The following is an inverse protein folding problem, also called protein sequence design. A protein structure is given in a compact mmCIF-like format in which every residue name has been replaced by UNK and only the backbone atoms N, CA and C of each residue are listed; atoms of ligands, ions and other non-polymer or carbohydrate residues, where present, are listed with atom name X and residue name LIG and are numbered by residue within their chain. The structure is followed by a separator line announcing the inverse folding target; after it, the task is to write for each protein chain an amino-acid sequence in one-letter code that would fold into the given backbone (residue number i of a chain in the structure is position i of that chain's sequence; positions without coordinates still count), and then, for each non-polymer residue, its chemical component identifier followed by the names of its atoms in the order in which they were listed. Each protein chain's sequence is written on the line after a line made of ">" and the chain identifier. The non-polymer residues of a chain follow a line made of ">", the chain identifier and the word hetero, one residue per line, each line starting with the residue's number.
data_IF_542796651454
#
_entry.id   IF_542796651454
#
_cell.length_a   1.000
_cell.length_b   1.000
_cell.length_c   1.000
_cell.angle_alpha   90.00
_cell.angle_beta   90.00
_cell.angle_gamma   90.00
#
_symmetry.space_group_name_H-M   'P 1'
#
loop_
_entity.id
_entity.type
_entity.pdbx_description
1 polymer ?
#
# COMPACT_ATOMS: atom_id res chain seq x y z
N UNK A 1 9.82 -13.60 -45.28
CA UNK A 1 8.83 -14.06 -44.88
C UNK A 1 9.18 -15.34 -43.22
N UNK A 2 8.90 -15.46 -42.68
CA UNK A 2 8.21 -14.50 -41.64
C UNK A 2 8.32 -14.78 -40.27
N UNK A 3 8.87 -13.52 -39.29
CA UNK A 3 9.24 -13.19 -38.31
C UNK A 3 7.79 -13.69 -37.28
N UNK A 4 7.46 -14.83 -36.28
CA UNK A 4 6.37 -14.55 -35.44
C UNK A 4 7.39 -14.47 -34.44
N UNK A 5 7.12 -13.37 -33.60
CA UNK A 5 7.55 -12.90 -32.20
C UNK A 5 6.77 -13.43 -30.98
N UNK A 6 7.62 -14.77 -30.56
CA UNK A 6 7.18 -15.38 -29.64
C UNK A 6 6.96 -14.53 -28.37
N UNK A 7 6.18 -13.91 -27.76
CA UNK A 7 5.82 -13.22 -26.17
C UNK A 7 6.02 -14.17 -24.95
N UNK A 8 6.97 -14.71 -24.46
CA UNK A 8 6.94 -15.23 -23.77
C UNK A 8 5.39 -15.18 -22.46
N UNK A 9 4.66 -15.90 -22.20
CA UNK A 9 3.15 -15.91 -21.31
C UNK A 9 3.87 -16.04 -19.87
N UNK A 10 4.84 -16.41 -19.85
CA UNK A 10 5.03 -16.96 -18.33
C UNK A 10 5.86 -16.26 -17.17
N UNK A 11 4.68 -15.15 -16.68
CA UNK A 11 5.16 -13.85 -15.90
C UNK A 11 3.97 -14.75 -14.84
N UNK A 12 4.71 -15.36 -14.15
CA UNK A 12 4.10 -15.66 -12.96
C UNK A 12 4.39 -14.59 -11.64
N UNK A 13 3.25 -13.75 -11.76
CA UNK A 13 3.05 -12.69 -10.98
C UNK A 13 2.32 -13.28 -9.42
N UNK A 14 3.93 -13.80 -8.68
CA UNK A 14 3.36 -14.15 -7.01
C UNK A 14 3.47 -13.30 -6.59
N UNK A 15 2.63 -12.33 -6.66
CA UNK A 15 2.34 -11.02 -5.37
C UNK A 15 2.72 -11.57 -4.07
N UNK A 16 3.73 -11.27 -3.75
CA UNK A 16 4.06 -11.12 -2.30
C UNK A 16 3.73 -10.47 -1.75
N UNK A 17 2.45 -9.69 -1.70
CA UNK A 17 1.39 -8.92 -0.73
C UNK A 17 0.18 -8.97 0.19
N UNK A 18 -0.21 -10.61 0.10
CA UNK A 18 -1.05 -10.97 0.80
C UNK A 18 -0.82 -11.77 1.47
N UNK A 19 0.52 -12.08 1.89
CA UNK A 19 1.01 -13.24 2.56
C UNK A 19 2.00 -12.78 3.86
N UNK A 20 1.61 -11.47 4.69
CA UNK A 20 2.14 -11.64 5.93
C UNK A 20 1.48 -10.98 7.53
N UNK A 21 1.72 -11.85 8.22
CA UNK A 21 1.22 -11.27 9.16
C UNK A 21 -0.70 -12.12 9.39
N UNK A 22 -0.61 -13.93 9.58
CA UNK A 22 -0.83 -14.53 10.40
C UNK A 22 -0.65 -14.46 11.68
N UNK A 23 -0.60 -13.35 12.22
CA UNK A 23 -0.79 -13.04 13.60
C UNK A 23 -1.49 -13.49 14.31
N UNK A 24 -2.37 -14.51 14.72
CA UNK A 24 -2.25 -14.91 15.71
C UNK A 24 -1.98 -14.27 17.00
N UNK A 25 -2.12 -13.58 17.33
CA UNK A 25 -2.42 -12.83 18.99
C UNK A 25 -2.54 -11.36 18.90
N UNK A 26 -3.34 -10.66 18.14
CA UNK A 26 -3.80 -9.33 18.71
C UNK A 26 -5.25 -9.78 19.68
N UNK A 27 -4.45 -9.94 21.07
CA UNK A 27 -5.35 -9.43 22.37
C UNK A 27 -6.11 -8.22 22.23
N UNK A 28 -7.72 -8.47 21.21
CA UNK A 28 -8.46 -7.67 20.95
C UNK A 28 -9.26 -7.85 22.39
N UNK A 29 -8.76 -6.47 23.24
CA UNK A 29 -9.63 -6.16 24.28
C UNK A 29 -10.14 -5.25 23.48
N UNK A 30 -12.15 -5.88 23.77
CA UNK A 30 -13.69 -4.95 23.26
C UNK A 30 -13.57 -4.16 24.26
N UNK A 31 -13.46 -2.74 24.05
CA UNK A 31 -14.96 -2.01 24.78
C UNK A 31 -16.14 -2.50 24.14
N UNK A 32 -17.07 -2.65 25.45
CA UNK A 32 -18.45 -3.79 25.02
C UNK A 32 -19.33 -2.35 24.72
N UNK A 33 -19.16 -1.06 24.06
CA UNK A 33 -20.14 -0.45 24.26
C UNK A 33 -20.15 0.43 22.49
N UNK A 34 -20.89 -0.04 22.07
CA UNK A 34 -21.56 0.11 20.49
C UNK A 34 -23.10 0.21 20.70
N UNK A 35 -23.82 0.68 21.12
CA UNK A 35 -25.67 0.70 21.57
C UNK A 35 -25.52 2.51 20.12
N UNK A 36 -26.63 2.02 19.29
CA UNK A 36 -26.81 2.98 18.44
C UNK A 36 -26.47 3.68 17.27
N UNK A 37 -26.73 3.43 15.91
CA UNK A 37 -27.10 4.70 15.58
C UNK A 37 -28.47 4.43 14.37
N UNK A 38 -28.84 5.19 14.14
CA UNK A 38 -30.46 5.21 13.59
C UNK A 38 -30.12 4.77 11.70
N UNK A 39 -31.60 4.00 11.30
CA UNK A 39 -31.52 3.71 10.01
C UNK A 39 -32.34 4.79 9.38
N UNK A 40 -32.30 5.57 8.49
CA UNK A 40 -32.64 6.45 7.12
C UNK A 40 -32.89 5.92 5.71
N UNK A 41 -33.60 5.23 4.87
CA UNK A 41 -34.21 5.26 4.07
C UNK A 41 -33.04 5.64 2.75
N UNK A 42 -33.01 4.84 1.53
CA UNK A 42 -34.14 4.68 0.92
C UNK A 42 -33.62 3.21 -0.23
N UNK A 43 -34.76 2.12 -0.80
CA UNK A 43 -34.97 1.56 -1.84
C UNK A 43 -34.14 1.08 -3.10
N UNK A 44 -34.03 0.23 -3.84
CA UNK A 44 -35.51 -0.72 -3.96
C UNK A 44 -34.96 -2.78 -3.94
N UNK A 45 -35.71 -3.40 -3.94
CA UNK A 45 -35.83 -5.03 -5.05
C UNK A 45 -35.31 -5.65 -3.81
N UNK A 46 -35.63 -6.57 -2.69
CA UNK A 46 -35.71 -7.93 -2.56
C UNK A 46 -36.62 -8.08 -1.47
N UNK A 47 -37.94 -8.95 -1.64
CA UNK A 47 -38.70 -9.33 -0.83
C UNK A 47 -38.59 -9.83 0.48
N UNK A 48 -38.85 -8.90 1.53
CA UNK A 48 -38.36 -9.06 3.41
C UNK A 48 -39.76 -9.60 3.41
N UNK A 49 -39.75 -10.63 4.04
CA UNK A 49 -40.50 -10.39 5.73
C UNK A 49 -39.90 -9.65 6.58
N UNK A 50 -41.04 -8.86 6.45
CA UNK A 50 -40.70 -7.82 7.95
C UNK A 50 -40.94 -8.09 9.37
N UNK A 51 -40.37 -7.92 10.32
CA UNK A 51 -40.35 -8.26 11.74
C UNK A 51 -41.54 -7.30 12.38
N UNK A 52 -42.24 -6.53 10.88
CA UNK A 52 -43.42 -5.64 11.33
C UNK A 52 -44.82 -6.39 10.67
N UNK A 53 -45.19 -7.82 11.32
CA UNK A 53 -46.34 -8.61 10.73
C UNK A 53 -47.32 -8.46 11.76
N UNK A 54 -48.48 -7.69 11.34
CA UNK A 54 -49.90 -7.55 11.94
C UNK A 54 -49.83 -8.88 12.38
N UNK A 55 -50.46 -8.62 13.61
CA UNK A 55 -51.66 -10.02 14.71
C UNK A 55 -52.80 -9.66 14.08
N UNK A 56 -52.46 -10.43 12.80
CA UNK A 56 -53.77 -11.18 12.61
C UNK A 56 -54.10 -12.32 13.32
N UNK A 57 -54.95 -12.18 14.29
CA UNK A 57 -55.55 -13.79 15.03
C UNK A 57 -56.30 -14.80 14.29
N UNK A 58 -55.02 -15.61 13.74
CA UNK A 58 -55.70 -16.85 13.58
C UNK A 58 -56.36 -17.65 14.22
N UNK A 59 -57.90 -17.32 14.48
CA UNK A 59 -58.40 -18.86 14.42
C UNK A 59 -58.73 -19.92 13.56
N UNK A 60 -57.91 -20.51 14.45
CA UNK A 60 -57.86 -22.79 14.07
C UNK A 60 -58.86 -23.41 15.22
N UNK A 61 -59.71 -23.96 14.75
CA UNK A 61 -60.57 -24.38 15.22
C UNK A 61 -60.42 -24.74 16.97
N UNK A 62 -60.90 -24.21 18.08
CA UNK A 62 -60.90 -24.49 19.34
C UNK A 62 -61.93 -25.68 19.43
N UNK A 63 -61.39 -27.12 19.71
CA UNK A 63 -62.02 -27.93 20.43
C UNK A 63 -62.35 -27.41 21.83
N UNK A 64 -63.84 -27.75 21.70
CA UNK A 64 -64.25 -27.39 23.03
C UNK A 64 -63.72 -28.57 24.24
N UNK A 65 -63.08 -28.21 25.25
CA UNK A 65 -63.06 -28.11 26.70
C UNK A 65 -61.70 -27.94 27.50
N UNK A 66 -61.56 -26.62 28.20
CA UNK A 66 -61.08 -26.11 28.78
C UNK A 66 -61.56 -25.38 29.23
N UNK A 67 -61.94 -25.65 30.72
CA UNK A 67 -62.19 -25.59 32.03
C UNK A 67 -61.50 -23.56 32.17
N UNK A 68 -61.89 -22.47 32.43
CA UNK A 68 -61.77 -21.34 32.08
C UNK A 68 -60.90 -21.56 33.96
N UNK A 69 -59.46 -22.03 33.48
CA UNK A 69 -58.62 -21.71 34.61
C UNK A 69 -58.42 -19.96 34.19
N UNK A 70 -58.47 -19.26 35.39
CA UNK A 70 -58.13 -17.73 35.15
C UNK A 70 -56.51 -17.93 35.88
N UNK A 71 -55.34 -18.09 35.02
CA UNK A 71 -54.55 -18.32 35.59
C UNK A 71 -53.94 -16.61 35.52
N UNK A 72 -53.93 -16.17 36.53
CA UNK A 72 -52.89 -14.79 36.36
C UNK A 72 -51.99 -14.48 35.64
N UNK A 73 -51.98 -13.28 35.03
CA UNK A 73 -50.98 -12.87 33.89
C UNK A 73 -49.84 -12.70 34.26
N UNK A 74 -49.39 -12.75 35.40
CA UNK A 74 -48.18 -13.22 36.59
C UNK A 74 -47.77 -14.85 36.27
N UNK A 75 -48.85 -15.70 36.52
CA UNK A 75 -48.07 -16.91 36.29
C UNK A 75 -48.14 -17.31 34.64
N UNK A 76 -48.53 -16.58 34.03
CA UNK A 76 -48.96 -16.62 32.22
C UNK A 76 -47.58 -16.32 31.74
N UNK A 77 -46.84 -15.34 32.52
CA UNK A 77 -45.29 -14.62 32.09
C UNK A 77 -44.23 -15.63 33.01
N UNK A 78 -44.72 -16.22 34.22
CA UNK A 78 -43.12 -17.08 34.62
C UNK A 78 -43.48 -18.35 33.76
N UNK A 79 -45.03 -18.57 33.24
CA UNK A 79 -45.20 -20.02 32.48
C UNK A 79 -43.74 -19.64 31.06
N UNK A 80 -44.30 -18.50 30.83
CA UNK A 80 -43.80 -18.18 29.57
C UNK A 80 -41.95 -17.93 30.04
N UNK A 81 -41.64 -17.43 30.57
CA UNK A 81 -40.24 -17.25 31.22
C UNK A 81 -39.60 -18.44 31.43
N UNK A 82 -40.45 -19.57 32.21
CA UNK A 82 -40.31 -21.11 32.07
C UNK A 82 -39.87 -22.03 31.29
N UNK A 83 -41.02 -21.98 30.66
CA UNK A 83 -41.09 -22.47 28.89
C UNK A 83 -39.59 -21.71 28.11
N UNK A 84 -39.38 -20.29 27.73
CA UNK A 84 -38.39 -19.98 27.81
C UNK A 84 -37.19 -20.16 27.79
N UNK A 85 -36.88 -20.63 29.15
CA UNK A 85 -35.98 -21.01 29.96
C UNK A 85 -35.17 -22.71 29.89
N UNK A 86 -37.10 -23.46 29.94
CA UNK A 86 -36.46 -24.90 29.65
C UNK A 86 -36.38 -25.34 28.00
N UNK A 87 -36.78 -24.86 27.27
CA UNK A 87 -36.38 -24.58 26.13
C UNK A 87 -35.18 -24.04 26.11
N UNK A 88 -34.78 -25.07 26.04
CA UNK A 88 -33.00 -25.32 25.63
C UNK A 88 -32.73 -24.02 24.77
N UNK A 89 -32.39 -23.31 24.28
CA UNK A 89 -31.86 -22.36 23.59
C UNK A 89 -30.59 -23.47 23.18
N UNK A 90 -30.57 -24.80 22.63
CA UNK A 90 -29.33 -25.30 22.34
C UNK A 90 -28.40 -24.62 21.92
N UNK A 91 -27.14 -24.71 22.44
CA UNK A 91 -26.49 -24.23 22.37
C UNK A 91 -25.25 -23.84 20.73
N UNK A 92 -25.73 -24.42 19.83
CA UNK A 92 -25.89 -23.96 18.86
C UNK A 92 -26.39 -22.67 18.50
N UNK A 93 -27.16 -22.37 18.85
CA UNK A 93 -28.19 -20.77 18.43
C UNK A 93 -27.31 -19.67 18.87
N UNK A 94 -27.28 -19.73 20.26
CA UNK A 94 -25.99 -18.61 20.61
C UNK A 94 -24.61 -18.73 20.10
N UNK A 95 -24.03 -20.26 19.95
CA UNK A 95 -22.88 -20.20 19.18
C UNK A 95 -22.79 -19.68 18.15
N UNK A 96 -24.13 -20.38 16.75
CA UNK A 96 -24.00 -19.39 15.76
C UNK A 96 -24.37 -18.08 15.45
N UNK A 97 -24.68 -17.67 16.87
CA UNK A 97 -24.73 -15.89 16.55
C UNK A 97 -23.45 -15.22 16.92
N UNK A 98 -22.99 -15.84 17.92
CA UNK A 98 -21.41 -15.41 18.12
C UNK A 98 -20.08 -15.49 16.49
N UNK A 99 -20.61 -16.31 16.16
CA UNK A 99 -20.27 -16.99 14.84
C UNK A 99 -20.42 -15.78 13.40
N UNK A 100 -21.94 -15.69 13.64
CA UNK A 100 -22.02 -14.89 12.45
C UNK A 100 -22.01 -13.40 12.75
N UNK A 101 -22.10 -12.92 14.15
CA UNK A 101 -21.60 -11.98 14.74
C UNK A 101 -19.77 -11.44 14.39
N UNK A 102 -19.42 -12.64 14.81
CA UNK A 102 -17.29 -12.02 14.09
C UNK A 102 -17.30 -12.40 12.08
N UNK A 103 -18.34 -12.82 12.06
CA UNK A 103 -18.02 -13.14 10.50
C UNK A 103 -18.23 -11.51 10.18
N UNK A 104 -19.28 -10.89 10.76
CA UNK A 104 -19.91 -9.47 10.28
C UNK A 104 -18.66 -8.89 10.51
N UNK A 105 -18.36 -9.06 11.33
CA UNK A 105 -17.06 -7.78 11.54
C UNK A 105 -15.84 -8.09 11.06
N UNK A 106 -15.28 -9.14 10.58
CA UNK A 106 -14.38 -9.43 9.69
C UNK A 106 -14.88 -9.11 8.32
N UNK A 107 -15.97 -8.97 8.43
CA UNK A 107 -16.07 -8.83 6.78
C UNK A 107 -16.54 -7.33 7.02
N UNK A 108 -16.86 -6.63 7.93
CA UNK A 108 -16.73 -5.08 8.00
C UNK A 108 -14.73 -4.37 7.70
N UNK A 109 -13.95 -4.96 8.67
CA UNK A 109 -12.75 -4.77 8.56
C UNK A 109 -12.20 -4.78 7.52
N UNK A 110 -12.67 -6.36 6.70
CA UNK A 110 -12.48 -6.35 5.19
C UNK A 110 -12.08 -5.53 4.65
N UNK A 111 -13.88 -4.49 4.61
CA UNK A 111 -14.03 -3.75 3.34
C UNK A 111 -13.21 -2.40 3.94
N UNK A 112 -13.29 -2.11 5.18
CA UNK A 112 -12.40 -1.16 5.37
C UNK A 112 -11.11 -1.32 4.79
N UNK A 113 -10.06 -2.19 4.78
CA UNK A 113 -9.06 -2.09 4.26
C UNK A 113 -8.80 -2.14 2.68
N UNK A 114 -9.73 -3.18 1.93
CA UNK A 114 -10.08 -2.42 0.74
C UNK A 114 -10.54 -1.58 0.44
N UNK A 115 -11.05 -0.14 1.20
CA UNK A 115 -11.46 0.63 0.95
C UNK A 115 -10.32 1.74 1.01
N UNK A 116 -9.50 1.36 2.24
CA UNK A 116 -7.79 2.42 1.92
C UNK A 116 -7.28 1.72 0.95
N UNK A 117 -7.11 0.25 0.60
CA UNK A 117 -6.00 -0.13 -0.17
C UNK A 117 -6.21 0.69 -2.02
N UNK A 118 -7.57 1.20 -2.17
CA UNK A 118 -8.38 1.73 -3.23
C UNK A 118 -8.14 3.10 -2.93
N UNK A 119 -8.01 4.06 -1.77
CA UNK A 119 -7.00 5.18 -1.56
C UNK A 119 -5.92 5.25 -1.70
N UNK A 120 -5.23 4.58 -1.21
CA UNK A 120 -3.74 4.47 -1.13
C UNK A 120 -3.37 4.19 -2.70
N UNK A 121 -3.99 2.90 -3.67
CA UNK A 121 -3.40 3.35 -4.85
C UNK A 121 -3.89 4.45 -5.94
N UNK A 122 -5.42 5.27 -5.70
CA UNK A 122 -5.80 6.61 -6.12
C UNK A 122 -4.26 7.83 -5.59
N UNK A 123 -3.87 8.06 -4.54
CA UNK A 123 -2.75 9.15 -3.79
C UNK A 123 -1.75 8.89 -5.26
N UNK A 124 -1.49 7.36 -5.50
CA UNK A 124 -0.27 6.93 -6.63
C UNK A 124 -0.42 7.31 -8.03
N UNK A 125 -1.73 7.55 -7.58
CA UNK A 125 -1.88 8.05 -9.89
C UNK A 125 -1.80 9.67 -9.81
N UNK A 126 -1.67 9.74 -11.39
CA UNK A 126 -1.94 11.46 -11.90
C UNK A 126 -2.94 11.85 -10.90
N UNK A 127 -2.56 13.61 -10.56
CA UNK A 127 -3.75 14.19 -10.44
C UNK A 127 -4.61 14.55 -10.82
N UNK A 128 -6.07 14.54 -10.66
CA UNK A 128 -7.64 14.71 -11.33
C UNK A 128 -7.43 13.45 -12.14
N UNK A 129 -7.51 12.01 -11.40
CA UNK A 129 -7.76 10.93 -11.96
C UNK A 129 -9.07 10.19 -11.36
N UNK A 130 -9.85 9.56 -12.06
CA UNK A 130 -11.36 9.20 -11.57
C UNK A 130 -11.26 8.58 -10.59
N UNK A 131 -12.07 8.61 -9.51
CA UNK A 131 -11.93 8.19 -7.79
C UNK A 131 -13.16 6.72 -8.23
N UNK A 132 -13.62 6.56 -8.94
CA UNK A 132 -14.44 4.74 -8.59
C UNK A 132 -13.98 3.88 -9.37
N UNK A 133 -13.75 2.50 -8.28
CA UNK A 133 -13.31 1.68 -8.56
C UNK A 133 -12.54 1.00 -9.62
N UNK A 134 -13.26 1.30 -10.67
CA UNK A 134 -12.73 0.44 -11.87
C UNK A 134 -11.82 1.45 -12.90
N UNK A 135 -12.43 2.50 -12.53
CA UNK A 135 -11.23 3.70 -12.81
C UNK A 135 -9.76 3.84 -12.22
N UNK A 136 -9.78 3.48 -10.75
CA UNK A 136 -8.75 3.33 -10.21
C UNK A 136 -7.60 2.29 -10.63
N UNK A 137 -8.26 1.62 -10.68
CA UNK A 137 -7.75 0.12 -11.54
C UNK A 137 -7.03 0.03 -12.77
N UNK A 138 -8.01 0.26 -13.97
CA UNK A 138 -7.76 0.71 -15.58
C UNK A 138 -6.53 1.92 -15.39
N UNK A 139 -6.88 2.87 -14.85
CA UNK A 139 -6.08 3.62 -14.97
C UNK A 139 -3.99 3.71 -14.07
N UNK A 140 -4.38 3.17 -12.82
CA UNK A 140 -3.05 1.92 -12.21
C UNK A 140 -2.11 1.26 -13.44
N UNK A 141 -3.33 0.39 -14.12
CA UNK A 141 -2.76 -0.40 -15.27
C UNK A 141 -2.21 0.47 -16.05
N UNK A 142 -2.93 1.30 -16.55
CA UNK A 142 -2.41 1.98 -18.04
C UNK A 142 -1.20 2.73 -17.81
N UNK A 143 -1.10 3.43 -15.99
CA UNK A 143 0.15 4.06 -15.59
C UNK A 143 1.53 3.27 -15.95
N UNK A 144 1.28 2.32 -14.84
CA UNK A 144 2.52 1.21 -14.65
C UNK A 144 3.02 0.65 -16.22
N UNK A 145 2.33 0.62 -16.99
CA UNK A 145 2.81 0.54 -18.57
C UNK A 145 3.66 1.89 -19.37
N UNK A 146 2.91 3.25 -18.88
CA UNK A 146 3.43 4.02 -19.35
C UNK A 146 4.88 4.32 -18.45
N UNK A 147 4.92 4.06 -17.15
CA UNK A 147 6.11 4.01 -16.50
C UNK A 147 7.31 3.37 -16.88
N UNK A 148 7.06 1.93 -17.25
CA UNK A 148 8.04 0.69 -17.69
C UNK A 148 8.45 1.43 -18.78
N UNK A 149 7.70 2.12 -19.78
CA UNK A 149 8.11 2.63 -21.27
C UNK A 149 9.10 3.91 -20.93
N UNK A 150 8.68 4.80 -19.84
CA UNK A 150 9.45 5.81 -19.81
C UNK A 150 10.90 5.55 -19.16
N UNK A 151 11.00 3.76 -18.14
CA UNK A 151 11.65 3.89 -17.99
C UNK A 151 12.96 2.83 -18.55
N UNK A 152 12.63 2.48 -19.09
CA UNK A 152 13.68 1.53 -21.13
C UNK A 152 13.90 3.00 -21.59
N UNK A 153 13.03 4.02 -21.69
CA UNK A 153 13.71 4.65 -23.04
C UNK A 153 14.89 5.58 -22.02
N UNK A 154 14.36 5.98 -20.55
CA UNK A 154 15.66 6.88 -19.60
C UNK A 154 16.77 5.69 -19.43
N UNK A 155 16.60 4.53 -19.40
CA UNK A 155 17.73 3.62 -19.65
C UNK A 155 18.63 3.22 -20.78
N UNK A 156 18.06 3.33 -21.53
CA UNK A 156 18.30 3.24 -22.92
C UNK A 156 19.43 4.37 -23.12
N UNK A 157 18.81 6.19 -22.86
CA UNK A 157 19.88 7.12 -22.94
C UNK A 157 20.87 7.55 -22.25
N UNK A 158 20.96 7.03 -20.56
CA UNK A 158 21.63 6.44 -19.90
C UNK A 158 22.68 5.79 -20.49
N UNK A 159 22.44 4.62 -21.30
CA UNK A 159 23.66 4.01 -21.24
C UNK A 159 24.43 4.56 -22.43
N UNK A 160 23.15 5.15 -23.30
CA UNK A 160 24.23 5.69 -24.58
C UNK A 160 24.79 7.23 -24.02
N UNK A 161 24.48 7.66 -23.22
CA UNK A 161 25.64 8.94 -22.66
C UNK A 161 26.63 8.28 -22.23
N UNK A 162 26.83 7.28 -21.04
CA UNK A 162 27.65 6.38 -20.21
C UNK A 162 28.28 6.02 -21.67
N UNK A 163 28.48 5.49 -22.23
CA UNK A 163 29.08 4.76 -23.34
C UNK A 163 29.70 6.43 -23.82
N UNK A 164 29.09 7.15 -24.55
CA UNK A 164 29.32 8.59 -25.44
C UNK A 164 30.45 9.15 -24.55
N UNK A 165 30.47 9.00 -22.86
CA UNK A 165 31.50 9.43 -21.99
C UNK A 165 32.40 8.77 -21.84
N UNK A 166 32.32 7.56 -21.63
CA UNK A 166 33.48 6.05 -21.56
C UNK A 166 34.26 6.33 -23.07
N UNK A 167 33.87 6.69 -23.95
CA UNK A 167 34.76 6.61 -25.19
C UNK A 167 35.34 8.14 -25.63
N UNK A 168 34.99 9.63 -25.23
CA UNK A 168 35.42 10.41 -24.79
C UNK A 168 36.17 10.65 -23.58
N UNK A 169 36.30 9.66 -23.30
CA UNK A 169 37.21 9.35 -21.86
C UNK A 169 38.68 8.61 -22.24
N UNK A 170 38.52 7.30 -23.26
CA UNK A 170 39.59 7.09 -23.77
C UNK A 170 40.42 7.53 -24.50
N UNK A 171 39.03 8.52 -25.62
CA UNK A 171 39.86 8.87 -26.62
C UNK A 171 40.78 10.45 -26.58
N UNK A 172 40.26 11.01 -24.56
CA UNK A 172 40.94 11.78 -24.52
C UNK A 172 42.35 11.98 -23.41
N UNK A 173 43.52 11.75 -23.61
CA UNK A 173 44.77 12.01 -23.15
C UNK A 173 44.26 12.56 -21.88
N UNK A 174 44.99 12.18 -20.70
CA UNK A 174 44.68 13.23 -19.86
C UNK A 174 46.02 12.82 -19.00
N UNK A 175 46.59 14.40 -18.39
CA UNK A 175 47.50 14.20 -17.88
C UNK A 175 47.10 14.49 -16.05
N UNK A 176 47.96 13.66 -15.32
CA UNK A 176 47.71 13.80 -13.87
C UNK A 176 48.58 14.29 -13.02
N UNK A 177 47.76 15.71 -12.35
CA UNK A 177 48.36 16.47 -11.37
C UNK A 177 48.35 16.15 -9.75
N UNK A 178 49.32 15.88 -9.29
CA UNK A 178 48.65 15.48 -7.54
C UNK A 178 49.58 16.62 -7.09
N UNK A 179 48.82 17.32 -5.90
CA UNK A 179 49.11 18.47 -5.47
C UNK A 179 49.02 17.98 -3.99
N UNK A 180 49.97 17.76 -3.17
CA UNK A 180 49.97 17.29 -1.66
C UNK A 180 50.40 18.43 -0.83
N UNK A 181 49.98 18.14 0.27
CA UNK A 181 50.25 19.58 1.13
C UNK A 181 50.37 18.68 2.96
N UNK A 182 51.08 18.43 3.34
CA UNK A 182 51.31 17.95 4.74
C UNK A 182 51.51 19.22 5.99
N UNK A 183 50.26 19.29 6.64
CA UNK A 183 49.69 20.38 7.86
C UNK A 183 49.13 21.53 7.16
N UNK A 184 48.50 20.63 6.33
CA UNK A 184 47.57 22.31 5.62
C UNK A 184 47.19 23.34 6.37
N UNK A 185 46.80 23.49 7.46
CA UNK A 185 46.86 24.60 8.08
C UNK A 185 47.75 25.74 8.24
N UNK A 186 48.76 24.94 8.13
CA UNK A 186 50.10 26.24 7.94
C UNK A 186 50.13 26.51 6.60
N UNK A 187 50.24 25.85 5.28
CA UNK A 187 50.26 25.74 3.95
C UNK A 187 49.75 25.61 3.42
N UNK A 188 48.37 25.63 3.07
CA UNK A 188 47.13 25.88 2.73
C UNK A 188 47.39 26.97 1.28
N UNK A 189 47.72 28.46 1.80
CA UNK A 189 48.12 29.09 0.78
C UNK A 189 48.79 28.80 -0.30
N UNK A 190 50.14 28.28 -0.08
CA UNK A 190 50.58 27.03 -1.33
C UNK A 190 50.04 26.83 -1.82
N UNK A 191 49.02 26.03 -1.41
CA UNK A 191 48.55 25.28 -1.91
C UNK A 191 47.21 26.20 -3.51
N UNK A 192 46.79 26.89 -2.92
CA UNK A 192 45.76 27.89 -3.45
C UNK A 192 46.52 28.56 -4.64
N UNK A 193 48.16 29.06 -3.98
CA UNK A 193 48.88 29.23 -5.18
C UNK A 193 48.98 28.57 -6.46
N UNK A 194 49.26 27.08 -6.19
CA UNK A 194 49.73 26.57 -7.13
C UNK A 194 48.28 26.27 -8.04
N UNK A 195 47.46 26.05 -6.82
CA UNK A 195 45.89 26.00 -8.13
C UNK A 195 45.56 26.99 -8.96
N UNK A 196 45.55 28.19 -8.38
CA UNK A 196 45.42 29.55 -9.43
C UNK A 196 46.18 29.38 -10.40
N UNK A 197 48.23 29.34 -10.29
CA UNK A 197 48.70 28.99 -11.19
C UNK A 197 48.45 28.18 -12.57
N UNK A 198 47.61 27.03 -12.04
CA UNK A 198 47.27 26.19 -13.15
C UNK A 198 45.58 26.76 -13.64
N UNK A 199 44.61 27.04 -13.15
CA UNK A 199 43.69 27.93 -13.50
C UNK A 199 44.09 29.34 -14.62
N UNK A 200 45.55 29.67 -14.01
CA UNK A 200 45.84 30.86 -15.25
C UNK A 200 46.35 30.24 -16.62
N UNK A 201 46.91 29.16 -16.68
CA UNK A 201 47.24 28.56 -17.83
C UNK A 201 46.03 28.08 -18.58
N UNK A 202 45.00 27.78 -17.78
CA UNK A 202 43.96 27.47 -19.24
C UNK A 202 43.73 26.18 -19.45
N UNK A 203 44.67 25.59 -18.59
CA UNK A 203 44.71 23.97 -18.58
C UNK A 203 42.76 23.15 -18.03
N UNK A 204 42.43 22.56 -19.25
CA UNK A 204 40.80 22.17 -19.03
C UNK A 204 41.02 20.86 -17.57
N UNK A 205 40.69 21.31 -16.83
CA UNK A 205 40.25 20.09 -15.76
C UNK A 205 39.36 19.20 -15.78
N UNK A 206 39.40 18.07 -15.69
CA UNK A 206 38.57 17.00 -16.21
C UNK A 206 37.34 16.25 -15.21
N UNK A 207 38.53 15.83 -14.03
CA UNK A 207 38.03 15.43 -12.79
C UNK A 207 39.03 16.73 -11.55
N UNK A 208 38.47 16.18 -10.97
CA UNK A 208 39.23 16.84 -9.36
C UNK A 208 38.65 16.23 -8.25
N UNK A 209 39.82 15.35 -7.68
CA UNK A 209 39.57 14.74 -6.59
C UNK A 209 40.53 15.38 -5.18
N UNK A 210 39.74 15.68 -3.76
CA UNK A 210 40.19 15.90 -2.94
C UNK A 210 40.68 14.93 -2.60
N UNK A 211 41.02 14.58 -0.76
CA UNK A 211 41.64 13.97 0.03
C UNK A 211 41.94 14.55 1.20
N UNK A 212 41.62 14.54 2.46
CA UNK A 212 41.86 14.93 3.99
C UNK A 212 41.92 13.75 4.37
N UNK A 213 43.02 13.89 5.92
CA UNK A 213 43.47 12.57 6.65
C UNK A 213 43.62 13.08 7.68
N UNK A 214 43.30 14.34 8.05
CA UNK A 214 43.77 15.35 9.35
C UNK A 214 45.54 16.02 9.53
N UNK A 215 45.81 15.10 8.43
CA UNK A 215 47.98 15.32 8.53
C UNK A 215 48.19 16.16 7.53
N UNK A 216 47.15 15.30 6.23
CA UNK A 216 47.70 15.52 5.10
C UNK A 216 46.61 16.11 3.81
N UNK A 217 46.60 16.90 3.52
CA UNK A 217 45.41 17.60 2.19
C UNK A 217 46.16 17.16 0.81
N UNK A 218 45.50 16.11 0.11
CA UNK A 218 45.73 15.91 -1.16
C UNK A 218 44.66 16.19 -2.78
N UNK A 219 45.43 16.40 -3.43
CA UNK A 219 44.20 16.70 -4.42
C UNK A 219 45.04 16.22 -5.80
N UNK A 220 43.80 15.34 -6.26
CA UNK A 220 44.84 14.63 -7.71
C UNK A 220 43.53 15.42 -8.92
N UNK A 221 44.27 16.16 -10.01
CA UNK A 221 43.58 16.64 -11.52
C UNK A 221 43.55 16.03 -12.50
N UNK A 222 42.99 15.45 -13.11
CA UNK A 222 43.05 15.17 -14.80
C UNK A 222 42.69 16.10 -15.22
N UNK A 223 43.77 16.74 -15.79
CA UNK A 223 43.76 17.80 -17.28
C UNK A 223 43.47 16.63 -18.50
N UNK A 224 42.92 17.78 -19.53
CA UNK A 224 42.74 17.21 -20.66
C UNK A 224 44.24 18.32 -21.94
N UNK A 225 45.06 17.07 -22.30
CA UNK A 225 45.95 17.41 -23.17
C UNK A 225 45.46 17.73 -24.41
N UNK A 226 45.57 18.73 -25.12
CA UNK A 226 44.76 19.02 -26.20
C UNK A 226 45.94 18.25 -26.99
N UNK A 227 45.78 17.13 -28.19
CA UNK A 227 46.59 16.77 -29.20
C UNK A 227 46.95 17.56 -29.97
N UNK A 228 48.08 17.88 -30.31
CA UNK A 228 48.98 18.68 -31.15
C UNK A 228 48.25 18.30 -32.15
#
# INVERSE_FOLDING_TARGET
>A
MEELLNFPTDFDYHFPFFQDSMDTDILWSFPSDCLDIGILDDDPLIGRRTAFAPYRGGGGPISSDRSVREENIHKRLIGFFKRAANSSPGIDRTARSGRCYQHMMRERQRRVKLAQSYSDLHAMLPPGSKASKNAIVQIATAYIRRLEGSKAELRRRNDELMTMLRERNERAETAKIKVCVSNPSSKIDSMIGALRCLKGMNVGARTVRARFDGAELAATIDVQTKDG
#
